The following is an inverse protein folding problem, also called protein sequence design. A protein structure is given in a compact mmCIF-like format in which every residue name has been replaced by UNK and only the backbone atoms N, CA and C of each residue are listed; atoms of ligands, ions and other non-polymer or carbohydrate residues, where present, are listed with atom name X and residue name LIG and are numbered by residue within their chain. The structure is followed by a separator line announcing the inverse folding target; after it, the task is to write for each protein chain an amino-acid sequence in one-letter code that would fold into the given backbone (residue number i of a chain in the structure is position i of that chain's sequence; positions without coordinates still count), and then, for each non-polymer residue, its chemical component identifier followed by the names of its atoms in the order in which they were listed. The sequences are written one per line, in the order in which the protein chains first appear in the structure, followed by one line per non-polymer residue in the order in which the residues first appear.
data_IF_043327061818
#
_entry.id   IF_043327061818
#
_cell.length_a   1.000
_cell.length_b   1.000
_cell.length_c   1.000
_cell.angle_alpha   90.00
_cell.angle_beta   90.00
_cell.angle_gamma   90.00
#
_symmetry.space_group_name_H-M   'P 1'
#
loop_
_entity.id
_entity.type
_entity.pdbx_description
1 polymer ?
#
# COMPACT_ATOMS: atom_id res chain seq x y z
N UNK A 1 -22.34 -51.01 -38.73
CA UNK A 1 -21.92 -51.82 -38.48
C UNK A 1 -21.14 -52.74 -39.99
N UNK A 2 -19.43 -52.13 -39.91
CA UNK A 2 -18.84 -52.76 -41.04
C UNK A 2 -19.11 -54.54 -40.66
N UNK A 3 -19.56 -55.03 -41.84
CA UNK A 3 -19.02 -56.59 -41.56
C UNK A 3 -17.55 -56.91 -42.42
N UNK A 4 -16.06 -57.12 -41.62
CA UNK A 4 -15.31 -56.91 -42.43
C UNK A 4 -15.44 -58.37 -43.46
N UNK A 5 -15.18 -58.08 -44.39
CA UNK A 5 -14.97 -59.24 -46.04
C UNK A 5 -14.39 -59.73 -45.62
N UNK A 6 -14.29 -60.69 -45.52
CA UNK A 6 -13.62 -61.95 -45.55
C UNK A 6 -13.15 -62.18 -46.49
N UNK A 7 -11.47 -62.27 -47.14
CA UNK A 7 -11.06 -62.67 -48.70
C UNK A 7 -11.42 -63.86 -49.10
N UNK A 8 -12.00 -64.19 -49.93
CA UNK A 8 -11.97 -65.70 -50.69
C UNK A 8 -10.81 -66.21 -50.60
N UNK A 9 -9.63 -66.36 -49.78
CA UNK A 9 -8.50 -66.93 -49.26
C UNK A 9 -8.07 -67.79 -48.90
N UNK A 10 -9.02 -68.72 -47.54
CA UNK A 10 -8.35 -69.74 -47.37
C UNK A 10 -9.66 -70.81 -47.07
N UNK A 11 -10.01 -71.26 -47.81
CA UNK A 11 -10.88 -72.46 -47.94
C UNK A 11 -9.12 -73.78 -47.94
N UNK A 12 -8.90 -74.06 -46.89
CA UNK A 12 -8.29 -75.01 -46.45
C UNK A 12 -9.13 -76.06 -46.58
N UNK A 13 -10.00 -77.01 -47.91
CA UNK A 13 -10.40 -78.06 -47.21
C UNK A 13 -9.46 -79.28 -46.69
N UNK A 14 -10.48 -79.80 -45.64
CA UNK A 14 -9.78 -80.61 -44.73
C UNK A 14 -9.10 -82.22 -45.75
N UNK A 15 -8.06 -82.79 -45.05
CA UNK A 15 -7.33 -83.15 -45.77
C UNK A 15 -7.76 -84.53 -46.47
N UNK A 16 -7.99 -84.64 -47.69
CA UNK A 16 -8.28 -86.08 -47.78
C UNK A 16 -7.82 -87.33 -47.45
N UNK A 17 -8.41 -88.10 -46.77
CA UNK A 17 -7.44 -89.66 -46.09
C UNK A 17 -6.90 -89.98 -47.34
N UNK A 18 -5.48 -90.46 -46.83
CA UNK A 18 -4.43 -90.70 -48.19
C UNK A 18 -4.88 -92.06 -49.19
N UNK A 19 -5.93 -92.37 -48.26
CA UNK A 19 -6.31 -94.29 -49.18
C UNK A 19 -7.35 -94.04 -50.01
N UNK A 20 -7.99 -92.85 -50.54
CA UNK A 20 -9.04 -92.74 -51.43
C UNK A 20 -8.25 -93.25 -52.51
N UNK A 21 -9.40 -93.38 -54.23
CA UNK A 21 -8.57 -93.43 -55.18
C UNK A 21 -8.83 -92.52 -56.28
N UNK A 22 -8.81 -91.27 -55.63
CA UNK A 22 -8.57 -89.70 -56.38
C UNK A 22 -7.93 -88.57 -55.69
N UNK A 23 -7.72 -87.74 -56.07
CA UNK A 23 -7.21 -86.02 -55.49
C UNK A 23 -8.29 -85.47 -55.47
N UNK A 24 -8.47 -85.00 -54.27
CA UNK A 24 -9.36 -84.13 -53.58
C UNK A 24 -9.71 -82.82 -54.60
N UNK A 25 -7.80 -82.15 -55.02
CA UNK A 25 -7.67 -81.09 -55.65
C UNK A 25 -8.41 -80.74 -57.18
N UNK A 26 -8.89 -82.17 -57.48
CA UNK A 26 -9.47 -82.13 -58.85
C UNK A 26 -10.90 -81.61 -59.30
N UNK A 27 -11.66 -82.25 -57.72
CA UNK A 27 -13.00 -81.27 -57.80
C UNK A 27 -12.90 -79.86 -57.55
N UNK A 28 -11.81 -79.09 -57.50
CA UNK A 28 -11.89 -77.12 -57.51
C UNK A 28 -11.36 -76.70 -58.83
N UNK A 29 -10.86 -77.70 -59.74
CA UNK A 29 -10.71 -77.10 -60.85
C UNK A 29 -11.59 -76.99 -61.88
N UNK A 30 -11.19 -75.34 -62.38
CA UNK A 30 -12.82 -74.89 -63.31
C UNK A 30 -12.86 -76.02 -64.60
N UNK A 31 -12.22 -76.49 -64.85
CA UNK A 31 -11.86 -77.51 -66.16
C UNK A 31 -12.48 -78.79 -66.04
N UNK A 32 -13.26 -79.31 -64.56
CA UNK A 32 -13.51 -80.36 -63.81
C UNK A 32 -14.70 -81.35 -65.06
N UNK A 33 -14.14 -82.51 -65.58
CA UNK A 33 -15.10 -83.66 -66.52
C UNK A 33 -15.11 -84.91 -65.73
N UNK A 34 -16.52 -84.79 -65.35
CA UNK A 34 -17.20 -85.84 -64.66
C UNK A 34 -16.87 -87.49 -66.06
N UNK A 35 -16.78 -87.29 -66.43
CA UNK A 35 -16.31 -87.93 -68.03
C UNK A 35 -14.63 -88.73 -67.84
N UNK A 36 -13.78 -87.33 -68.03
CA UNK A 36 -12.51 -87.05 -67.73
C UNK A 36 -11.99 -87.99 -66.38
N UNK A 37 -12.64 -87.83 -65.60
CA UNK A 37 -12.09 -88.03 -64.08
C UNK A 37 -12.66 -89.35 -63.84
N UNK A 38 -13.67 -89.83 -64.47
CA UNK A 38 -13.98 -91.53 -64.68
C UNK A 38 -13.21 -92.43 -65.45
N UNK A 39 -12.92 -91.72 -66.16
CA UNK A 39 -10.97 -92.50 -67.54
C UNK A 39 -10.42 -92.29 -67.06
N UNK A 40 -9.23 -91.49 -66.28
CA UNK A 40 -8.53 -91.52 -65.43
C UNK A 40 -7.96 -92.48 -64.19
N UNK A 41 -9.41 -92.01 -63.43
CA UNK A 41 -9.33 -93.29 -62.44
C UNK A 41 -9.97 -94.92 -62.61
N UNK A 42 -9.98 -95.04 -63.77
CA UNK A 42 -11.17 -96.44 -64.45
C UNK A 42 -10.09 -97.43 -63.95
N UNK A 43 -8.83 -97.26 -64.29
CA UNK A 43 -7.04 -98.46 -64.13
C UNK A 43 -7.37 -98.92 -62.60
N UNK A 44 -7.62 -97.37 -61.42
CA UNK A 44 -6.97 -97.94 -59.89
C UNK A 44 -8.51 -98.26 -59.40
N UNK A 45 -9.75 -97.84 -59.55
CA UNK A 45 -10.25 -98.58 -58.61
C UNK A 45 -12.38 -99.09 -59.31
N UNK A 46 -12.51 -99.72 -59.00
CA UNK A 46 -13.96 -99.85 -59.29
C UNK A 46 -15.05 -99.32 -58.86
N UNK A 47 -16.19 -98.93 -59.74
CA UNK A 47 -17.01 -97.94 -59.96
C UNK A 47 -18.02 -97.99 -58.39
N UNK A 48 -17.93 -99.09 -57.70
CA UNK A 48 -18.57 -99.26 -56.12
C UNK A 48 -17.49 -98.59 -55.42
N UNK A 49 -16.50 -99.16 -55.61
CA UNK A 49 -14.71 -97.98 -54.60
C UNK A 49 -15.02 -96.65 -54.58
N UNK A 50 -15.52 -96.32 -55.57
CA UNK A 50 -15.44 -95.13 -55.83
C UNK A 50 -16.58 -94.32 -55.60
N UNK A 51 -17.85 -94.86 -55.23
CA UNK A 51 -18.86 -94.33 -54.80
C UNK A 51 -18.40 -94.38 -53.47
N UNK A 52 -18.07 -94.91 -52.96
CA UNK A 52 -18.26 -95.25 -51.47
C UNK A 52 -16.77 -94.49 -50.69
N UNK A 53 -15.74 -94.60 -51.62
CA UNK A 53 -14.85 -93.25 -51.46
C UNK A 53 -15.13 -91.80 -51.63
N UNK A 54 -16.23 -91.27 -52.46
CA UNK A 54 -17.02 -90.28 -52.99
C UNK A 54 -17.64 -89.85 -51.55
N UNK A 55 -18.58 -90.78 -50.92
CA UNK A 55 -19.25 -90.88 -50.14
C UNK A 55 -18.54 -91.08 -48.52
N UNK A 56 -17.38 -91.14 -48.17
CA UNK A 56 -16.31 -90.71 -47.37
C UNK A 56 -16.02 -89.42 -47.62
N UNK A 57 -15.52 -89.02 -48.42
CA UNK A 57 -15.18 -87.20 -48.87
C UNK A 57 -16.21 -86.18 -48.50
N UNK A 58 -17.72 -86.85 -49.17
CA UNK A 58 -18.56 -86.27 -48.88
C UNK A 58 -18.96 -85.92 -47.28
N UNK A 59 -18.43 -86.94 -46.48
CA UNK A 59 -19.06 -86.78 -45.14
C UNK A 59 -17.84 -86.11 -44.40
N UNK A 60 -16.62 -86.38 -44.89
CA UNK A 60 -15.07 -85.83 -43.93
C UNK A 60 -15.61 -83.91 -44.53
N UNK A 61 -15.98 -83.88 -45.67
CA UNK A 61 -16.70 -82.34 -46.35
C UNK A 61 -17.15 -81.86 -45.03
N UNK A 62 -18.73 -82.84 -45.77
CA UNK A 62 -19.66 -82.01 -43.93
C UNK A 62 -19.01 -81.61 -42.50
N UNK A 63 -18.23 -82.97 -42.20
CA UNK A 63 -17.67 -82.88 -40.57
C UNK A 63 -16.32 -81.50 -41.09
N UNK A 64 -15.73 -81.18 -41.61
CA UNK A 64 -14.96 -79.79 -41.61
C UNK A 64 -15.86 -78.87 -41.93
N UNK A 65 -17.07 -78.80 -42.40
CA UNK A 65 -17.93 -77.16 -42.76
C UNK A 65 -18.17 -77.02 -41.36
N UNK A 66 -18.63 -78.35 -40.45
CA UNK A 66 -19.31 -78.00 -39.00
C UNK A 66 -17.83 -77.41 -38.43
N UNK A 67 -16.70 -78.25 -38.01
CA UNK A 67 -15.79 -77.62 -37.47
C UNK A 67 -15.83 -76.17 -38.10
N UNK A 68 -15.82 -75.53 -39.04
CA UNK A 68 -15.12 -74.37 -39.56
C UNK A 68 -16.10 -73.36 -38.95
N UNK A 69 -17.67 -73.45 -39.17
CA UNK A 69 -18.74 -73.00 -38.21
C UNK A 69 -18.54 -72.55 -36.96
N UNK A 70 -18.47 -74.22 -36.20
CA UNK A 70 -18.30 -73.62 -34.42
C UNK A 70 -17.18 -73.50 -34.64
N UNK A 71 -15.99 -73.29 -35.31
CA UNK A 71 -14.73 -72.75 -34.80
C UNK A 71 -14.99 -71.15 -34.93
N UNK A 72 -15.76 -70.37 -35.83
CA UNK A 72 -15.78 -69.25 -35.93
C UNK A 72 -16.79 -68.43 -35.10
N UNK A 73 -17.61 -69.37 -35.19
CA UNK A 73 -18.80 -69.31 -33.67
C UNK A 73 -18.46 -69.21 -32.31
N UNK A 74 -16.95 -69.91 -32.02
CA UNK A 74 -16.13 -70.04 -30.83
C UNK A 74 -15.42 -68.47 -30.75
N UNK A 75 -14.55 -68.10 -31.98
CA UNK A 75 -13.93 -66.97 -32.33
C UNK A 75 -15.28 -65.96 -31.87
N UNK A 76 -16.30 -65.69 -32.67
CA UNK A 76 -17.09 -64.85 -32.57
C UNK A 76 -17.58 -64.45 -30.90
N UNK A 77 -17.75 -65.97 -29.52
CA UNK A 77 -18.22 -65.54 -29.07
C UNK A 77 -17.03 -65.07 -27.61
N UNK A 78 -15.96 -65.81 -28.11
CA UNK A 78 -15.09 -64.99 -27.19
C UNK A 78 -14.56 -63.52 -27.48
N UNK A 79 -14.58 -62.85 -28.83
CA UNK A 79 -14.46 -61.63 -29.10
C UNK A 79 -15.82 -61.14 -28.62
N UNK A 80 -16.84 -61.09 -28.63
CA UNK A 80 -18.10 -60.25 -28.01
C UNK A 80 -18.27 -60.52 -26.20
N UNK A 81 -17.51 -61.66 -25.72
CA UNK A 81 -17.64 -61.86 -24.31
C UNK A 81 -16.20 -60.88 -24.26
N UNK A 82 -15.22 -60.76 -24.36
CA UNK A 82 -13.95 -59.63 -24.10
C UNK A 82 -14.60 -58.55 -24.68
N UNK A 83 -15.54 -57.89 -25.26
CA UNK A 83 -15.70 -57.07 -25.45
C UNK A 83 -16.78 -55.91 -24.62
N UNK A 84 -17.58 -56.94 -24.03
CA UNK A 84 -18.23 -56.87 -22.84
C UNK A 84 -17.41 -56.85 -21.33
N UNK A 85 -16.22 -57.49 -21.10
CA UNK A 85 -15.12 -57.21 -20.33
C UNK A 85 -14.11 -56.26 -20.24
N UNK A 86 -14.02 -55.50 -21.67
CA UNK A 86 -13.42 -54.37 -22.23
C UNK A 86 -13.58 -53.44 -21.47
N UNK A 87 -15.40 -52.97 -21.51
CA UNK A 87 -16.28 -51.85 -21.06
C UNK A 87 -16.46 -52.00 -19.53
N UNK A 88 -16.40 -53.18 -18.53
CA UNK A 88 -16.37 -53.73 -17.79
C UNK A 88 -14.76 -52.57 -17.26
N UNK A 89 -13.55 -53.37 -17.99
CA UNK A 89 -12.30 -52.13 -17.96
C UNK A 89 -12.31 -50.95 -17.80
N UNK A 90 -12.81 -50.36 -19.01
CA UNK A 90 -13.28 -49.06 -19.04
C UNK A 90 -14.09 -48.41 -17.84
N UNK A 91 -15.23 -49.02 -17.35
CA UNK A 91 -15.89 -48.77 -15.84
C UNK A 91 -14.72 -48.31 -15.11
N UNK A 92 -14.31 -49.46 -14.86
CA UNK A 92 -13.32 -49.59 -13.62
C UNK A 92 -11.92 -48.75 -13.45
N UNK A 93 -12.12 -47.73 -14.47
CA UNK A 93 -10.96 -46.60 -15.07
C UNK A 93 -11.38 -45.35 -14.93
N UNK A 94 -13.16 -45.68 -15.67
CA UNK A 94 -13.72 -44.23 -15.76
C UNK A 94 -14.08 -43.50 -14.30
N UNK A 95 -14.62 -44.90 -13.58
CA UNK A 95 -14.78 -44.63 -11.77
C UNK A 95 -14.01 -43.63 -11.16
N UNK A 96 -12.36 -43.98 -10.99
CA UNK A 96 -11.70 -43.75 -10.15
C UNK A 96 -10.90 -42.30 -10.88
N UNK A 97 -11.07 -42.07 -12.05
CA UNK A 97 -10.94 -40.75 -12.74
C UNK A 97 -11.58 -39.56 -12.29
N UNK A 98 -12.97 -39.63 -12.41
CA UNK A 98 -14.63 -39.65 -12.10
C UNK A 98 -14.04 -38.84 -10.46
N UNK A 99 -13.91 -39.96 -9.54
CA UNK A 99 -13.59 -39.60 -8.49
C UNK A 99 -12.36 -38.82 -8.10
N UNK A 100 -11.32 -39.15 -9.03
CA UNK A 100 -10.19 -38.16 -8.61
C UNK A 100 -9.85 -36.63 -8.87
N UNK A 101 -11.04 -36.49 -10.72
CA UNK A 101 -11.16 -35.20 -10.65
C UNK A 101 -12.16 -34.33 -9.81
N UNK A 102 -13.78 -35.27 -9.06
CA UNK A 102 -14.22 -34.99 -7.87
C UNK A 102 -13.20 -34.40 -7.09
N UNK A 103 -12.33 -34.79 -6.02
CA UNK A 103 -11.32 -35.16 -5.22
C UNK A 103 -10.71 -33.65 -5.44
N UNK A 104 -9.83 -33.44 -6.65
CA UNK A 104 -9.13 -32.41 -7.30
C UNK A 104 -10.21 -30.97 -7.34
N UNK A 105 -11.44 -31.34 -7.66
CA UNK A 105 -11.84 -29.97 -7.01
C UNK A 105 -12.61 -29.50 -6.13
N UNK A 106 -13.01 -30.53 -5.55
CA UNK A 106 -13.21 -30.28 -3.95
C UNK A 106 -11.93 -29.74 -2.90
N UNK A 107 -11.04 -30.33 -3.69
CA UNK A 107 -9.50 -29.57 -2.49
C UNK A 107 -9.27 -28.26 -3.50
N UNK A 108 -9.72 -27.85 -4.55
CA UNK A 108 -9.71 -26.68 -4.81
C UNK A 108 -10.50 -25.85 -4.50
N UNK A 109 -11.88 -26.08 -4.37
CA UNK A 109 -12.59 -25.38 -3.86
C UNK A 109 -12.32 -24.93 -2.29
N UNK A 110 -11.91 -26.19 -1.58
CA UNK A 110 -11.35 -25.83 0.22
C UNK A 110 -9.88 -24.54 -0.19
N UNK A 111 -9.14 -24.91 -0.86
CA UNK A 111 -7.93 -23.94 -0.91
C UNK A 111 -8.30 -22.51 -1.27
N UNK A 112 -9.29 -22.62 -2.22
CA UNK A 112 -10.09 -20.92 -2.97
C UNK A 112 -10.67 -20.45 -1.62
N UNK A 113 -11.45 -21.25 -0.91
CA UNK A 113 -12.24 -20.78 0.68
C UNK A 113 -11.06 -20.25 1.49
N UNK A 114 -10.11 -21.18 1.95
CA UNK A 114 -9.04 -20.63 2.79
C UNK A 114 -8.13 -19.53 2.29
N UNK A 115 -8.47 -19.61 1.07
CA UNK A 115 -7.43 -18.20 0.27
C UNK A 115 -8.03 -16.84 0.65
N UNK A 116 -9.29 -17.27 0.81
CA UNK A 116 -10.57 -15.97 1.23
C UNK A 116 -10.18 -15.37 2.28
N UNK A 117 -10.40 -16.50 3.12
CA UNK A 117 -10.22 -16.68 4.75
C UNK A 117 -8.89 -15.46 5.27
N UNK A 118 -8.11 -16.40 4.40
CA UNK A 118 -6.68 -15.51 4.80
C UNK A 118 -6.35 -14.10 4.03
N UNK A 119 -7.28 -13.46 3.34
CA UNK A 119 -7.12 -12.69 3.03
C UNK A 119 -7.82 -11.72 4.01
N UNK A 120 -9.27 -12.09 4.19
CA UNK A 120 -9.93 -11.24 5.72
C UNK A 120 -8.72 -11.06 6.49
N UNK A 121 -8.23 -12.14 6.95
CA UNK A 121 -7.45 -12.02 8.13
C UNK A 121 -6.08 -11.14 8.13
N UNK A 122 -5.29 -11.04 6.82
CA UNK A 122 -4.62 -10.16 6.65
C UNK A 122 -5.24 -8.98 6.75
N UNK A 123 -6.11 -7.99 5.80
CA UNK A 123 -6.86 -7.27 6.05
C UNK A 123 -7.00 -6.51 7.36
N UNK A 124 -7.32 -7.56 8.57
CA UNK A 124 -7.99 -7.34 9.55
C UNK A 124 -6.47 -7.06 10.70
N UNK A 125 -5.80 -7.76 10.32
CA UNK A 125 -4.32 -7.84 10.74
C UNK A 125 -3.32 -6.01 10.11
N UNK A 126 -3.79 -5.88 9.06
CA UNK A 126 -3.27 -4.46 8.62
C UNK A 126 -4.15 -3.39 9.04
N UNK A 127 -5.67 -3.72 9.43
CA UNK A 127 -6.23 -2.58 10.52
C UNK A 127 -5.89 -2.55 11.83
N UNK A 128 -5.42 -3.77 12.50
CA UNK A 128 -4.84 -3.23 13.54
C UNK A 128 -3.56 -2.84 14.06
N UNK A 129 -2.64 -2.97 12.70
CA UNK A 129 -1.11 -2.68 13.05
C UNK A 129 -1.47 -1.20 12.71
N UNK A 130 -2.75 -0.81 12.30
CA UNK A 130 -2.75 0.82 11.95
C UNK A 130 -3.14 1.67 13.15
N UNK A 131 -4.41 0.72 14.10
CA UNK A 131 -4.86 0.98 15.45
C UNK A 131 -3.85 0.95 16.44
N UNK A 132 -3.06 0.29 16.33
CA UNK A 132 -2.14 0.12 17.26
C UNK A 132 -1.04 1.26 17.08
N UNK A 133 -0.72 1.65 16.02
CA UNK A 133 0.54 2.69 15.57
C UNK A 133 -0.53 3.96 16.50
N UNK A 134 -1.35 4.53 15.27
CA UNK A 134 -2.18 5.32 16.60
C UNK A 134 -2.57 5.29 18.24
N UNK A 135 -2.40 4.15 18.88
CA UNK A 135 -2.68 4.16 20.37
C UNK A 135 -1.36 4.23 21.18
N UNK A 136 0.39 3.66 19.93
CA UNK A 136 1.59 3.78 20.65
C UNK A 136 2.20 5.27 20.75
N UNK A 137 1.12 6.09 19.62
CA UNK A 137 1.80 7.86 19.33
C UNK A 137 0.80 8.36 20.57
N UNK A 138 -0.61 7.90 20.72
CA UNK A 138 -1.38 8.47 22.03
C UNK A 138 -0.81 8.08 23.07
N UNK A 139 0.04 7.41 23.60
CA UNK A 139 0.63 7.04 24.69
C UNK A 139 1.76 7.37 24.60
N UNK A 140 2.21 7.79 23.55
CA UNK A 140 3.79 8.70 23.88
C UNK A 140 3.76 10.03 24.28
N UNK A 141 2.28 11.08 23.34
CA UNK A 141 1.62 11.82 23.53
C UNK A 141 1.33 12.15 25.11
N UNK A 142 0.61 11.05 25.88
CA UNK A 142 0.42 11.38 27.19
C UNK A 142 1.59 11.39 28.06
N UNK A 143 2.63 10.36 27.86
CA UNK A 143 3.59 10.78 28.70
C UNK A 143 4.64 11.73 29.02
N UNK A 144 4.68 12.31 27.27
CA UNK A 144 5.70 13.52 27.20
C UNK A 144 4.42 14.56 28.30
N UNK A 145 2.77 14.75 28.11
CA UNK A 145 2.16 15.53 28.78
C UNK A 145 2.22 15.37 30.41
N UNK A 146 2.58 13.67 30.87
CA UNK A 146 3.00 13.77 32.22
C UNK A 146 4.48 14.70 32.43
N UNK A 147 5.24 14.44 32.25
CA UNK A 147 6.67 14.76 32.01
C UNK A 147 6.49 16.56 31.90
N UNK A 148 5.57 17.56 31.17
CA UNK A 148 5.67 18.78 31.02
C UNK A 148 5.05 19.28 32.13
N UNK A 149 3.43 17.45 32.51
CA UNK A 149 2.62 18.93 33.63
C UNK A 149 4.03 18.66 35.03
N UNK A 150 4.73 18.03 35.11
CA UNK A 150 6.00 17.69 36.40
C UNK A 150 7.06 19.07 36.35
N UNK A 151 7.04 19.15 35.18
CA UNK A 151 8.42 20.45 34.78
C UNK A 151 6.94 21.72 35.07
N UNK A 152 5.92 21.51 35.28
CA UNK A 152 5.55 23.13 35.36
C UNK A 152 6.23 23.13 37.00
N UNK A 153 5.92 22.69 37.69
CA UNK A 153 6.51 23.27 39.07
C UNK A 153 7.82 22.99 39.23
N UNK A 154 9.01 22.94 38.27
CA UNK A 154 10.54 23.07 38.21
C UNK A 154 10.38 24.49 38.10
N UNK A 155 11.82 25.13 38.91
CA UNK A 155 12.51 26.06 39.38
C UNK A 155 13.58 26.53 38.52
N UNK A 156 14.14 25.29 37.62
CA UNK A 156 15.15 25.60 37.03
C UNK A 156 14.91 25.91 35.85
N UNK A 157 15.28 27.21 35.42
CA UNK A 157 14.55 27.91 34.47
C UNK A 157 15.34 27.34 32.81
N UNK A 158 17.05 26.85 33.26
CA UNK A 158 17.76 26.44 32.17
C UNK A 158 17.34 24.50 31.64
N UNK A 159 16.97 24.06 32.47
CA UNK A 159 16.88 22.57 32.62
C UNK A 159 15.01 22.91 31.88
N UNK A 160 14.20 23.44 32.45
CA UNK A 160 13.14 23.77 31.93
C UNK A 160 13.09 24.15 30.81
N UNK A 161 13.84 24.90 30.05
CA UNK A 161 13.91 25.30 28.72
C UNK A 161 14.58 24.56 27.55
N UNK A 162 15.43 23.40 27.77
CA UNK A 162 15.55 22.48 26.61
C UNK A 162 14.63 21.05 27.19
N UNK A 163 13.99 21.41 28.28
CA UNK A 163 13.18 19.72 28.26
C UNK A 163 11.96 19.82 27.96
N UNK A 164 11.55 21.28 27.95
CA UNK A 164 10.11 22.01 27.45
C UNK A 164 10.25 22.00 25.95
N UNK A 165 11.62 22.12 24.81
CA UNK A 165 11.76 22.51 23.71
C UNK A 165 11.54 21.53 22.99
N UNK A 166 12.38 20.06 23.65
CA UNK A 166 12.37 18.60 23.20
C UNK A 166 11.40 18.29 23.26
N UNK A 167 10.02 18.24 24.34
CA UNK A 167 8.98 17.51 24.88
C UNK A 167 7.85 18.40 23.97
N UNK A 168 7.75 19.36 23.63
CA UNK A 168 6.75 20.13 22.63
C UNK A 168 6.77 19.62 21.47
N UNK A 169 8.65 19.56 20.65
CA UNK A 169 9.01 19.00 19.20
C UNK A 169 8.19 17.53 19.14
N UNK A 170 8.68 17.19 20.18
CA UNK A 170 8.09 15.61 20.48
C UNK A 170 6.47 15.32 20.27
N UNK A 171 5.77 16.24 21.14
CA UNK A 171 4.34 16.27 20.84
C UNK A 171 3.92 16.55 19.91
N UNK A 172 4.30 17.44 19.10
CA UNK A 172 3.52 17.69 18.25
C UNK A 172 4.14 16.93 16.80
N UNK A 173 5.20 16.31 16.77
CA UNK A 173 5.46 15.04 15.88
C UNK A 173 4.61 13.99 16.00
N UNK A 174 4.32 13.28 16.79
CA UNK A 174 3.29 12.72 17.14
C UNK A 174 1.46 12.87 16.85
N UNK A 175 1.56 14.38 17.43
CA UNK A 175 -0.12 14.45 16.98
C UNK A 175 -0.44 14.71 15.57
N UNK A 176 0.94 15.48 14.96
CA UNK A 176 0.43 15.07 13.39
C UNK A 176 0.49 14.03 12.82
N UNK A 177 0.69 12.92 13.52
CA UNK A 177 0.70 11.28 12.63
C UNK A 177 -1.00 11.25 12.91
N UNK A 178 -1.90 11.53 14.31
CA UNK A 178 -3.02 10.78 14.73
C UNK A 178 -4.09 12.25 14.44
N UNK A 179 -3.76 13.14 14.22
CA UNK A 179 -4.76 14.34 14.18
C UNK A 179 -5.95 13.80 13.23
N UNK A 180 -6.23 13.25 12.45
CA UNK A 180 -7.31 12.63 11.50
C UNK A 180 -8.01 11.80 12.15
N UNK A 181 -7.95 11.19 13.54
CA UNK A 181 -8.02 9.93 14.26
C UNK A 181 -9.36 10.26 15.11
N UNK A 182 -10.29 10.01 15.61
CA UNK A 182 -11.23 9.89 16.30
C UNK A 182 -10.52 9.49 17.84
N UNK A 183 -9.99 8.81 17.81
CA UNK A 183 -9.61 8.19 18.91
C UNK A 183 -8.33 10.12 19.88
N UNK A 184 -7.78 10.82 18.94
CA UNK A 184 -7.26 11.65 19.27
C UNK A 184 -8.17 12.92 19.90
N UNK A 185 -9.29 13.04 19.58
CA UNK A 185 -10.60 13.81 20.13
C UNK A 185 -10.24 14.39 21.27
N UNK A 186 -10.59 13.13 22.26
CA UNK A 186 -10.60 12.92 23.67
C UNK A 186 -9.12 13.88 24.75
N UNK A 187 -7.79 13.44 23.73
CA UNK A 187 -6.55 14.29 24.01
C UNK A 187 -6.19 15.54 23.75
N UNK A 188 -6.81 15.71 22.67
CA UNK A 188 -6.44 17.43 21.86
C UNK A 188 -6.89 18.15 22.75
N UNK A 189 -7.95 18.26 23.63
CA UNK A 189 -8.77 18.79 24.71
C UNK A 189 -7.53 19.23 26.34
N UNK A 190 -7.22 18.00 26.34
CA UNK A 190 -6.01 17.80 27.55
C UNK A 190 -5.09 18.47 27.02
N UNK A 191 -4.03 18.23 26.19
CA UNK A 191 -3.26 18.83 25.26
C UNK A 191 -3.29 20.81 25.53
N UNK A 192 -4.76 21.01 24.51
CA UNK A 192 -4.78 22.50 24.28
C UNK A 192 -4.64 23.28 25.65
N UNK A 193 -5.42 22.77 26.96
CA UNK A 193 -5.52 22.79 28.28
C UNK A 193 -3.86 23.01 28.82
N UNK A 194 -3.44 21.75 28.67
CA UNK A 194 -1.61 22.14 28.77
C UNK A 194 -0.73 22.81 28.11
N UNK A 195 -1.28 23.01 26.71
CA UNK A 195 -0.40 23.98 25.68
C UNK A 195 -0.61 25.82 26.29
N UNK A 196 -2.10 25.98 26.50
CA UNK A 196 -2.61 27.75 27.27
C UNK A 196 -1.48 27.98 28.34
N UNK A 197 -1.33 26.46 29.57
CA UNK A 197 -0.55 26.57 30.61
C UNK A 197 0.94 26.72 30.48
N UNK A 198 1.62 26.31 29.62
CA UNK A 198 2.73 26.30 29.06
C UNK A 198 3.12 27.63 28.62
N UNK A 199 1.96 28.17 27.36
CA UNK A 199 1.72 29.14 27.27
C UNK A 199 2.15 30.33 27.82
N UNK A 200 1.40 30.31 28.75
CA UNK A 200 1.88 31.41 30.07
C UNK A 200 2.86 31.07 31.26
N UNK A 201 3.00 30.19 31.07
CA UNK A 201 4.78 30.28 31.77
C UNK A 201 5.66 30.49 31.08
N UNK A 202 5.85 30.07 29.89
CA UNK A 202 7.18 30.42 29.27
C UNK A 202 6.98 31.71 28.92
N UNK A 203 5.47 32.70 28.66
CA UNK A 203 5.19 34.21 28.23
C UNK A 203 6.12 34.81 29.94
N UNK A 204 5.48 34.42 31.14
CA UNK A 204 6.07 35.34 31.80
C UNK A 204 7.87 34.67 31.97
N UNK A 205 8.31 33.54 31.84
CA UNK A 205 9.47 33.24 31.83
C UNK A 205 10.42 34.33 30.78
N UNK A 206 9.74 34.34 29.32
CA UNK A 206 10.57 35.61 27.91
C UNK A 206 10.57 36.91 29.19
N UNK A 207 9.35 37.21 29.61
CA UNK A 207 9.63 38.91 29.72
C UNK A 207 10.36 39.13 31.12
N UNK A 208 10.76 38.03 32.00
CA UNK A 208 12.04 38.00 33.14
C UNK A 208 13.34 38.23 32.83
N UNK A 209 13.66 37.19 31.79
CA UNK A 209 14.65 37.27 30.78
C UNK A 209 14.96 37.91 29.92
N UNK A 210 13.88 38.84 29.34
CA UNK A 210 14.35 40.25 28.45
C UNK A 210 14.90 41.52 29.62
N UNK A 211 13.92 41.23 30.65
CA UNK A 211 14.10 42.21 31.87
C UNK A 211 15.66 41.87 32.24
N UNK A 212 16.11 40.90 32.86
CA UNK A 212 17.43 40.48 32.97
C UNK A 212 18.62 40.97 31.92
N UNK A 213 18.25 41.17 30.47
CA UNK A 213 18.69 41.12 29.36
C UNK A 213 19.64 39.93 29.18
N UNK A 214 19.45 38.79 29.20
CA UNK A 214 19.74 37.32 28.87
C UNK A 214 19.38 36.61 27.76
N UNK A 215 19.78 37.00 26.71
CA UNK A 215 19.74 37.15 25.45
C UNK A 215 19.53 35.52 24.81
N UNK A 216 20.70 34.40 25.70
CA UNK A 216 20.46 33.32 25.44
C UNK A 216 19.18 32.54 25.94
N UNK A 217 18.89 33.16 26.73
CA UNK A 217 17.00 32.54 27.17
C UNK A 217 16.55 32.97 26.76
N UNK A 218 15.93 34.33 25.85
CA UNK A 218 15.40 34.97 25.34
C UNK A 218 15.11 34.29 24.01
N UNK A 219 16.00 33.98 22.98
CA UNK A 219 16.23 33.21 22.17
C UNK A 219 15.45 31.37 22.42
N UNK A 220 15.69 31.02 23.21
CA UNK A 220 15.12 29.76 23.80
C UNK A 220 13.61 30.43 23.87
N UNK A 221 13.09 30.29 25.04
CA UNK A 221 11.81 30.97 25.01
C UNK A 221 11.31 31.26 23.80
N UNK A 222 11.65 32.08 22.88
CA UNK A 222 10.91 32.62 21.45
C UNK A 222 10.64 31.30 20.72
N UNK A 223 11.81 30.51 20.39
CA UNK A 223 11.63 29.07 19.62
C UNK A 223 10.96 28.27 20.18
N UNK A 224 10.82 28.33 21.56
CA UNK A 224 9.66 27.43 22.41
C UNK A 224 8.39 27.94 22.15
N UNK A 225 8.28 29.11 22.39
CA UNK A 225 6.73 29.79 21.82
C UNK A 225 6.41 29.95 20.53
N UNK A 226 7.36 30.24 19.32
CA UNK A 226 7.38 29.26 18.04
C UNK A 226 6.26 27.62 18.03
N UNK A 227 7.55 27.29 18.47
CA UNK A 227 7.17 25.25 18.30
C UNK A 227 5.39 25.44 18.88
N UNK A 228 5.02 26.18 19.92
CA UNK A 228 3.47 26.02 20.63
C UNK A 228 2.62 26.38 19.63
N UNK A 229 3.15 27.69 19.41
CA UNK A 229 1.96 28.23 18.37
C UNK A 229 2.24 28.20 16.98
N UNK A 230 2.77 29.83 16.23
CA UNK A 230 3.23 30.08 15.33
C UNK A 230 3.95 31.58 15.53
N UNK A 231 4.67 32.05 14.53
CA UNK A 231 5.76 33.11 13.95
C UNK A 231 4.78 34.20 14.98
N UNK A 232 3.67 34.32 14.11
CA UNK A 232 2.92 35.30 14.17
C UNK A 232 1.98 35.33 15.43
N UNK A 233 1.67 34.53 15.88
CA UNK A 233 1.18 34.79 17.69
C UNK A 233 2.26 35.37 18.25
N UNK A 234 3.57 34.86 18.28
CA UNK A 234 4.60 35.57 19.09
C UNK A 234 5.23 36.95 18.63
N UNK A 235 4.95 37.11 17.08
CA UNK A 235 4.90 38.89 17.20
C UNK A 235 3.93 39.64 17.81
N UNK A 236 2.96 39.18 17.68
CA UNK A 236 1.77 39.45 18.32
C UNK A 236 1.63 40.23 19.79
N UNK A 237 2.36 38.90 20.30
CA UNK A 237 2.62 39.01 22.08
C UNK A 237 3.69 40.01 22.21
N UNK A 238 4.90 39.94 21.43
CA UNK A 238 5.86 40.83 21.58
C UNK A 238 5.63 42.19 22.04
N UNK A 239 4.95 42.76 20.69
CA UNK A 239 4.27 43.85 20.01
C UNK A 239 3.40 44.26 20.98
N UNK A 240 2.67 43.46 22.00
CA UNK A 240 2.12 43.96 22.84
C UNK A 240 2.00 43.99 24.32
N UNK A 241 3.06 42.74 24.52
CA UNK A 241 3.46 42.79 25.94
C UNK A 241 4.93 44.01 26.24
N UNK A 242 5.47 44.04 24.93
CA UNK A 242 7.01 44.80 25.02
C UNK A 242 7.23 45.67 24.33
N UNK A 243 6.71 45.99 23.34
CA UNK A 243 7.14 46.66 22.46
C UNK A 243 6.38 48.14 22.83
N UNK A 244 4.56 47.80 22.83
CA UNK A 244 3.82 49.36 23.05
C UNK A 244 3.74 49.54 24.49
N UNK A 245 4.25 49.00 25.40
CA UNK A 245 4.12 49.95 26.58
C UNK A 245 6.19 50.49 26.38
N UNK A 246 6.75 50.52 26.10
CA UNK A 246 7.97 50.52 25.84
C UNK A 246 7.84 51.86 24.76
N UNK A 247 7.23 51.85 23.99
CA UNK A 247 6.86 53.05 22.67
C UNK A 247 5.86 53.55 23.10
N UNK A 248 4.86 53.65 23.95
CA UNK A 248 4.21 54.35 24.94
C UNK A 248 5.03 55.47 25.37
N UNK A 249 5.56 54.87 26.50
CA UNK A 249 6.38 55.61 27.38
C UNK A 249 7.76 56.95 26.37
N UNK A 250 8.04 56.00 25.13
CA UNK A 250 9.21 56.87 24.29
C UNK A 250 8.57 57.51 23.45
N UNK A 251 7.34 57.48 22.30
CA UNK A 251 6.68 58.05 21.43
C UNK A 251 5.50 58.67 21.88
N UNK A 252 5.60 59.87 22.26
CA UNK A 252 4.27 61.19 22.86
C UNK A 252 4.65 62.28 22.25
N UNK A 253 3.49 63.30 22.77
CA UNK A 253 3.87 64.68 22.39
C UNK A 253 4.48 65.47 23.18
N UNK A 254 4.74 64.78 24.83
CA UNK A 254 5.00 65.62 25.73
C UNK A 254 6.63 65.08 25.50
N UNK A 255 7.05 63.47 25.28
CA UNK A 255 8.75 63.47 24.70
C UNK A 255 8.87 64.14 23.74
N UNK A 256 8.53 64.66 22.71
CA UNK A 256 8.30 65.52 21.64
C UNK A 256 9.12 66.84 21.88
N UNK A 257 8.21 67.55 23.08
CA UNK A 257 7.95 68.52 23.24
C UNK A 257 9.45 69.07 24.50
N UNK A 258 9.42 67.96 25.28
CA UNK A 258 10.52 68.12 26.50
C UNK A 258 12.04 67.93 25.35
N UNK A 259 12.26 67.42 24.49
CA UNK A 259 13.67 67.02 24.21
C UNK A 259 14.04 68.22 23.42
N UNK A 260 15.82 68.64 23.80
CA UNK A 260 15.97 69.91 23.45
C UNK A 260 16.83 69.53 21.90
N UNK A 261 16.68 68.83 20.77
CA UNK A 261 16.64 68.18 20.17
C UNK A 261 15.52 67.61 18.58
N UNK A 262 14.15 68.06 19.39
CA UNK A 262 12.49 67.59 19.11
C UNK A 262 12.94 66.18 18.09
N UNK A 263 12.66 66.24 17.31
CA UNK A 263 12.22 65.09 16.54
C UNK A 263 13.38 64.35 16.57
N UNK A 264 14.58 64.60 16.39
CA UNK A 264 16.14 63.77 15.41
C UNK A 264 15.96 63.71 17.17
N UNK A 265 16.33 63.93 18.39
CA UNK A 265 16.73 63.78 19.70
C UNK A 265 15.67 62.51 19.98
N UNK A 266 14.44 62.19 19.29
CA UNK A 266 13.02 61.10 19.58
C UNK A 266 13.29 60.42 18.92
N UNK A 267 14.10 60.49 17.54
CA UNK A 267 14.71 59.37 16.51
C UNK A 267 15.91 59.00 16.87
N UNK A 268 16.89 59.39 17.39
CA UNK A 268 18.28 58.77 18.17
C UNK A 268 17.77 57.88 19.43
N UNK A 269 16.54 58.37 20.23
CA UNK A 269 16.23 57.55 21.04
C UNK A 269 16.11 56.23 20.68
N UNK A 270 14.85 56.53 19.32
CA UNK A 270 14.28 55.40 19.11
C UNK A 270 15.42 53.84 18.76
N UNK A 271 16.82 54.51 18.15
CA UNK A 271 17.23 54.12 17.45
C UNK A 271 18.52 53.43 18.37
N UNK A 272 18.33 53.99 19.16
CA UNK A 272 19.30 53.86 20.20
C UNK A 272 18.58 52.26 21.10
N UNK A 273 17.30 52.37 20.83
CA UNK A 273 16.67 50.69 21.63
C UNK A 273 16.74 50.19 20.59
N UNK A 274 16.72 50.52 19.13
CA UNK A 274 16.60 49.17 18.32
C UNK A 274 18.04 48.53 17.99
N UNK A 275 19.04 49.05 18.92
CA UNK A 275 20.11 48.54 19.21
C UNK A 275 20.58 47.53 20.05
N UNK A 276 19.71 48.51 21.16
CA UNK A 276 19.67 47.20 22.57
C UNK A 276 18.94 45.94 22.07
N UNK A 277 17.58 46.14 21.28
CA UNK A 277 16.97 44.83 21.28
C UNK A 277 17.90 44.07 19.57
N UNK A 278 18.55 44.41 18.97
CA UNK A 278 19.17 43.55 18.93
C UNK A 278 20.54 42.74 19.27
N UNK A 279 21.08 43.02 19.65
CA UNK A 279 21.93 42.84 21.27
C UNK A 279 20.96 41.38 22.00
N UNK A 280 19.40 41.50 22.55
CA UNK A 280 18.85 40.92 23.35
C UNK A 280 18.58 39.69 22.50
N UNK A 281 17.59 40.06 21.25
CA UNK A 281 17.06 39.08 20.40
C UNK A 281 18.24 38.83 19.09
N UNK A 282 19.49 39.25 19.10
CA UNK A 282 20.08 38.49 17.31
C UNK A 282 20.55 37.33 17.60
N UNK A 283 20.49 36.61 18.61
CA UNK A 283 20.95 34.90 18.95
C UNK A 283 19.58 34.27 18.39
N UNK A 284 18.38 34.60 17.72
CA UNK A 284 17.11 33.86 17.32
C UNK A 284 17.58 33.71 15.74
N UNK A 285 17.72 32.10 15.87
CA UNK A 285 17.77 31.44 14.79
C UNK A 285 16.52 31.14 13.78
N UNK A 286 15.84 31.92 13.61
CA UNK A 286 14.63 31.64 12.94
C UNK A 286 14.15 32.07 11.90
N UNK A 287 14.01 31.47 10.55
CA UNK A 287 14.80 32.60 9.17
C UNK A 287 13.45 33.54 9.14
N UNK A 288 12.37 32.83 9.39
CA UNK A 288 10.96 33.43 9.63
C UNK A 288 10.53 34.51 10.62
N UNK A 289 11.25 34.78 11.35
CA UNK A 289 10.85 35.58 12.42
C UNK A 289 12.05 36.79 12.29
N UNK A 290 11.56 38.13 11.61
CA UNK A 290 11.87 39.28 11.66
C UNK A 290 11.09 40.21 12.30
N UNK A 291 11.66 40.43 14.38
CA UNK A 291 11.58 41.25 15.20
C UNK A 291 11.72 42.67 14.83
N UNK A 292 12.43 43.00 13.50
CA UNK A 292 12.63 44.68 13.44
C UNK A 292 11.63 44.55 12.65
N UNK A 293 11.63 44.22 11.40
CA UNK A 293 10.66 44.48 10.09
C UNK A 293 9.29 44.38 10.15
N UNK A 294 8.61 42.88 11.13
CA UNK A 294 7.42 42.61 11.41
C UNK A 294 7.14 42.93 12.54
N UNK A 295 8.20 43.48 13.84
CA UNK A 295 7.50 43.86 15.31
C UNK A 295 7.69 45.72 14.98
N UNK A 296 8.89 46.19 15.06
CA UNK A 296 9.53 47.38 15.57
C UNK A 296 9.12 48.39 14.84
N UNK A 297 9.52 48.57 13.45
CA UNK A 297 9.15 49.12 12.41
C UNK A 297 7.47 49.32 12.10
N UNK A 298 6.34 48.68 11.87
CA UNK A 298 4.75 48.94 12.29
C UNK A 298 4.47 49.33 13.47
N UNK A 299 4.76 49.21 15.00
CA UNK A 299 4.85 49.52 16.06
C UNK A 299 5.07 50.98 15.77
N UNK A 300 6.47 51.54 15.53
CA UNK A 300 7.05 52.80 15.63
C UNK A 300 6.52 53.58 14.73
N UNK A 301 5.80 52.99 13.37
CA UNK A 301 5.39 53.80 12.50
C UNK A 301 3.88 54.28 13.05
N UNK A 302 3.02 53.51 13.30
CA UNK A 302 1.81 53.55 14.25
C UNK A 302 1.82 54.37 15.01
N UNK A 303 2.86 54.30 15.92
CA UNK A 303 2.81 55.59 16.90
C UNK A 303 3.35 56.63 16.83
N UNK A 304 4.07 57.63 15.98
CA UNK A 304 4.35 58.32 14.93
C UNK A 304 3.63 58.81 14.82
N UNK A 305 2.21 57.81 13.62
CA UNK A 305 1.52 58.20 12.80
C UNK A 305 -0.07 59.01 13.54
N UNK A 306 -0.14 58.26 14.73
CA UNK A 306 -1.34 58.39 15.61
C UNK A 306 -1.16 59.56 16.91
N UNK A 307 0.06 59.02 17.57
CA UNK A 307 0.01 59.51 18.79
C UNK A 307 0.80 60.99 18.75
N UNK A 308 1.70 61.43 17.57
CA UNK A 308 2.57 62.62 17.12
C UNK A 308 2.38 63.01 16.14
N UNK A 309 0.99 63.48 15.91
CA UNK A 309 0.49 64.05 14.83
C UNK A 309 1.33 65.46 14.51
N UNK A 310 1.83 66.63 15.15
CA UNK A 310 2.52 67.51 14.84
C UNK A 310 3.91 67.43 14.36
N UNK A 311 4.16 66.09 14.35
CA UNK A 311 5.22 65.84 13.11
C UNK A 311 5.04 66.21 11.99
N UNK A 312 3.65 66.12 11.45
CA UNK A 312 3.84 66.72 10.03
C UNK A 312 3.63 68.23 9.46
N UNK A 313 3.38 69.37 10.82
CA UNK A 313 3.37 70.17 10.80
C UNK A 313 2.98 71.27 9.70
N UNK A 314 1.66 70.49 9.11
CA UNK A 314 0.91 70.92 7.75
C UNK A 314 0.96 72.44 7.43
N UNK A 315 0.50 73.34 8.73
CA UNK A 315 0.61 74.67 8.46
C UNK A 315 2.28 75.86 8.16
N UNK A 316 3.32 74.97 8.37
CA UNK A 316 4.52 75.62 8.27
C UNK A 316 5.32 74.73 7.61
N UNK A 317 5.70 75.35 5.93
CA UNK A 317 6.57 74.95 4.93
C UNK A 317 8.17 74.48 5.28
N UNK A 318 8.81 75.11 5.79
CA UNK A 318 9.79 75.10 6.67
C UNK A 318 10.20 74.39 7.39
N UNK A 319 9.11 74.48 8.42
CA UNK A 319 9.60 73.04 9.46
C UNK A 319 8.85 71.71 9.24
N UNK A 320 7.89 71.63 8.14
CA UNK A 320 7.56 70.24 7.31
C UNK A 320 8.81 69.81 6.68
N UNK A 321 9.65 70.73 5.62
CA UNK A 321 10.52 70.15 5.40
C UNK A 321 11.70 70.01 5.78
N UNK A 322 12.22 70.65 7.01
CA UNK A 322 12.84 70.05 8.18
C UNK A 322 12.64 68.54 9.20
N UNK A 323 11.22 68.52 9.01
CA UNK A 323 11.24 67.60 9.70
C UNK A 323 11.04 65.88 8.77
N UNK A 324 10.36 66.43 7.47
CA UNK A 324 10.80 65.44 6.39
C UNK A 324 12.08 64.78 5.86
N UNK A 325 13.17 65.76 6.44
CA UNK A 325 14.33 65.75 5.87
C UNK A 325 15.29 64.28 7.22
N UNK A 326 14.57 64.91 8.38
CA UNK A 326 14.93 64.36 9.67
C UNK A 326 14.46 62.86 9.93
N UNK A 327 13.42 62.92 9.13
CA UNK A 327 12.46 61.77 8.89
C UNK A 327 13.26 60.68 8.20
N UNK A 328 13.91 61.57 6.76
CA UNK A 328 14.03 60.37 5.91
C UNK A 328 15.57 59.89 6.83
N UNK A 329 16.68 60.49 7.13
CA UNK A 329 17.64 60.73 7.50
C UNK A 329 17.40 59.34 8.36
N UNK A 330 16.57 59.47 9.23
CA UNK A 330 16.24 58.28 10.45
C UNK A 330 15.58 56.44 9.86
N UNK A 331 15.09 56.93 8.55
CA UNK A 331 14.60 55.72 7.76
C UNK A 331 16.20 55.27 7.45
N UNK A 332 16.43 55.69 6.43
CA UNK A 332 18.15 55.76 6.39
C UNK A 332 19.39 54.76 7.24
N UNK A 333 19.22 55.28 8.30
CA UNK A 333 19.81 54.80 9.49
C UNK A 333 18.97 53.28 10.18
N UNK A 334 17.66 53.10 9.75
CA UNK A 334 17.10 51.87 10.26
C UNK A 334 17.31 51.24 9.21
N UNK A 335 17.34 51.15 7.66
CA UNK A 335 17.32 50.65 6.93
C UNK A 335 19.02 49.62 6.76
N UNK A 336 19.85 50.86 7.17
CA UNK A 336 21.77 50.36 7.52
C UNK A 336 21.33 49.47 8.66
N UNK A 337 20.33 49.33 9.58
CA UNK A 337 20.25 48.22 10.69
C UNK A 337 19.45 47.19 10.51
N UNK A 338 19.18 46.94 9.22
CA UNK A 338 18.43 45.69 8.85
C UNK A 338 19.74 45.16 8.46
#
# INVERSE_FOLDING_TARGET
MMIPNSAPGDFVLPKCPQELCFNADEFIKESFSVDQFLQDHRRNANLEIMRDDLGIYLKTLRSAMIELINKDYTEFISLSTNLIDLDKRLDNIQSPIGQLSGHIRQTHGKLANTIEEMNVYIKKKKQLKLQKQVLTNIRHIEHSMKVLNQLHNCDDETIILERILSEITFIQFHINACKDKPEFEKISTNWESLKQCLLTKIQNLLLRAYNNRESSKVSCFIIALVNLTDVTHVEKLINQEILAPLFDELINEESLASDPRSLEGLFARVLSHVDSFKQIFGAIEIDSFNLLVNCMIPQVLKRFTLYVKSIFAPGNADMFHRRYKESTQFLDQLDCSR
#
